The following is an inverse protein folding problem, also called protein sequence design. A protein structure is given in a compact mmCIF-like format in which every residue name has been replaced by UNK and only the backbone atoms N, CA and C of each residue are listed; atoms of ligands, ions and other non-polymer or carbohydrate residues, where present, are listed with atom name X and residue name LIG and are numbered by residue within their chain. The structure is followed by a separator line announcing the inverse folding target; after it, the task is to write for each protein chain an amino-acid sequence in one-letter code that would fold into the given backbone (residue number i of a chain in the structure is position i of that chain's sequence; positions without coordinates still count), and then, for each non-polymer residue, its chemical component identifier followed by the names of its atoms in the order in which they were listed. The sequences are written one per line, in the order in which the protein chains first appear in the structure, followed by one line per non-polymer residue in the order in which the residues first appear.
data_IF_199371858940
#
_entry.id   IF_199371858940
#
_cell.length_a   1.000
_cell.length_b   1.000
_cell.length_c   1.000
_cell.angle_alpha   90.00
_cell.angle_beta   90.00
_cell.angle_gamma   90.00
#
_symmetry.space_group_name_H-M   'P 1'
#
loop_
_entity.id
_entity.type
_entity.pdbx_description
1 polymer ?
#
# COMPACT_ATOMS: atom_id res chain seq x y z
N UNK A 1 -26.57 -2.86 29.21
CA UNK A 1 -25.66 -3.56 28.72
C UNK A 1 -25.51 -3.76 27.48
N UNK A 2 -24.86 -2.24 27.19
CA UNK A 2 -24.36 -2.57 25.59
C UNK A 2 -22.97 -1.81 25.48
N UNK A 3 -22.20 -1.98 26.33
CA UNK A 3 -20.52 -1.55 26.08
C UNK A 3 -19.97 -3.01 26.14
N UNK A 4 -20.27 -4.22 25.82
CA UNK A 4 -19.52 -5.81 25.66
C UNK A 4 -19.18 -5.28 24.39
N UNK A 5 -19.64 -5.20 23.44
CA UNK A 5 -19.00 -5.08 22.15
C UNK A 5 -17.91 -4.16 21.63
N UNK A 6 -17.44 -2.78 22.05
CA UNK A 6 -16.50 -2.41 21.60
C UNK A 6 -15.06 -3.11 22.48
N UNK A 7 -15.58 -3.49 23.76
CA UNK A 7 -13.95 -4.08 24.00
C UNK A 7 -13.68 -5.50 23.60
N UNK A 8 -14.79 -6.36 22.72
CA UNK A 8 -14.14 -7.35 22.55
C UNK A 8 -13.19 -7.19 21.03
N UNK A 9 -14.28 -6.02 20.19
CA UNK A 9 -13.62 -5.90 18.87
C UNK A 9 -12.02 -4.94 19.46
N UNK A 10 -11.85 -4.27 20.47
CA UNK A 10 -10.65 -4.00 21.03
C UNK A 10 -9.34 -5.11 20.86
N UNK A 11 -9.75 -5.88 21.56
CA UNK A 11 -8.93 -7.26 22.16
C UNK A 11 -8.63 -8.01 20.90
N UNK A 12 -9.23 -8.18 20.21
CA UNK A 12 -9.18 -9.04 18.77
C UNK A 12 -8.37 -8.20 18.33
N UNK A 13 -8.24 -7.04 18.02
CA UNK A 13 -7.71 -6.04 17.29
C UNK A 13 -6.09 -5.59 17.76
N UNK A 14 -6.05 -5.86 18.98
CA UNK A 14 -4.71 -5.84 19.56
C UNK A 14 -3.80 -7.43 19.80
N UNK A 15 -4.69 -8.40 19.51
CA UNK A 15 -4.42 -9.44 19.55
C UNK A 15 -3.93 -9.67 17.89
N UNK A 16 -4.50 -9.11 16.83
CA UNK A 16 -4.21 -9.85 15.48
C UNK A 16 -2.88 -8.53 15.34
N UNK A 17 -2.73 -7.79 16.10
CA UNK A 17 -1.74 -6.45 15.64
C UNK A 17 -0.52 -7.36 16.16
N UNK A 18 -0.83 -7.64 17.65
CA UNK A 18 0.56 -8.43 18.27
C UNK A 18 1.08 -9.63 17.58
N UNK A 19 0.55 -9.98 17.11
CA UNK A 19 0.62 -11.38 16.19
C UNK A 19 1.13 -10.72 15.21
N UNK A 20 1.10 -9.61 14.20
CA UNK A 20 1.48 -9.06 13.17
C UNK A 20 3.18 -8.58 13.64
N UNK A 21 3.57 -8.03 14.66
CA UNK A 21 4.13 -7.40 15.12
C UNK A 21 5.49 -8.44 15.25
N UNK A 22 4.88 -9.71 16.29
CA UNK A 22 5.84 -10.66 16.51
C UNK A 22 6.33 -11.34 15.41
N UNK A 23 5.69 -11.55 14.22
CA UNK A 23 6.24 -11.53 12.82
C UNK A 23 7.65 -10.40 12.45
N UNK A 24 6.56 -8.89 12.18
CA UNK A 24 7.73 -8.15 11.81
C UNK A 24 9.18 -8.14 12.71
N UNK A 25 8.88 -8.83 14.26
CA UNK A 25 10.10 -8.29 14.66
C UNK A 25 11.45 -9.58 15.08
N UNK A 26 10.31 -10.81 14.44
CA UNK A 26 10.94 -12.17 14.30
C UNK A 26 11.02 -13.04 15.23
N UNK A 27 9.92 -12.46 16.36
CA UNK A 27 9.74 -13.17 17.49
C UNK A 27 8.61 -13.94 17.40
N UNK A 28 9.06 -15.37 17.70
CA UNK A 28 8.40 -16.26 18.00
C UNK A 28 7.61 -17.22 16.83
N UNK A 29 8.03 -16.73 15.70
CA UNK A 29 7.97 -17.18 14.26
C UNK A 29 7.83 -18.53 14.14
N UNK A 30 8.30 -19.73 15.05
CA UNK A 30 8.47 -21.14 14.64
C UNK A 30 7.17 -21.58 15.29
N UNK A 31 6.51 -20.74 16.52
CA UNK A 31 5.01 -20.63 17.19
C UNK A 31 3.99 -20.47 16.91
N UNK A 32 4.18 -19.79 15.85
CA UNK A 32 3.08 -19.15 14.88
C UNK A 32 3.03 -19.06 13.43
N UNK A 33 3.94 -19.98 12.93
CA UNK A 33 4.38 -20.48 11.41
C UNK A 33 3.03 -21.08 10.60
N UNK A 34 2.24 -21.56 11.30
CA UNK A 34 0.67 -22.25 10.87
C UNK A 34 -0.05 -20.96 10.90
N UNK A 35 -0.38 -19.76 11.86
CA UNK A 35 -1.10 -18.79 11.70
C UNK A 35 -1.00 -18.10 10.56
N UNK A 36 0.59 -17.31 10.57
CA UNK A 36 0.98 -17.25 9.16
C UNK A 36 0.90 -17.93 8.27
N UNK A 37 0.95 -18.85 7.96
CA UNK A 37 0.83 -19.79 6.36
C UNK A 37 -0.27 -19.65 6.40
N UNK A 38 -2.01 -19.35 7.34
CA UNK A 38 -2.64 -19.42 6.98
C UNK A 38 -3.54 -18.27 6.47
N UNK A 39 -3.38 -17.49 7.02
CA UNK A 39 -4.27 -16.17 7.01
C UNK A 39 -2.91 -15.00 6.32
N UNK A 40 -1.63 -15.19 6.76
CA UNK A 40 -1.01 -13.87 5.84
C UNK A 40 -0.48 -12.78 6.76
N UNK A 41 1.05 -12.49 7.48
CA UNK A 41 0.89 -11.35 8.08
C UNK A 41 0.44 -10.08 8.03
N UNK A 42 0.23 -9.85 6.62
CA UNK A 42 -0.41 -8.55 6.34
C UNK A 42 -1.48 -8.69 6.36
N UNK A 43 -2.48 -9.66 6.44
CA UNK A 43 -3.70 -9.80 6.56
C UNK A 43 -4.41 -9.49 8.17
N UNK A 44 -3.52 -10.05 8.69
CA UNK A 44 -3.23 -10.07 10.32
C UNK A 44 -3.02 -8.77 10.75
N UNK A 45 -1.95 -7.68 9.99
CA UNK A 45 -2.01 -5.89 10.13
C UNK A 45 -3.18 -5.65 10.06
N UNK A 46 -3.71 -5.37 8.65
CA UNK A 46 -4.96 -5.24 8.03
C UNK A 46 -6.16 -5.54 8.99
N UNK A 47 -6.52 -6.62 9.06
CA UNK A 47 -7.97 -6.80 10.04
C UNK A 47 -7.46 -6.41 11.41
N UNK A 48 -6.65 -6.34 11.75
CA UNK A 48 -6.24 -6.16 13.36
C UNK A 48 -6.26 -4.12 13.69
N UNK A 49 -5.95 -3.47 12.33
CA UNK A 49 -6.08 -1.97 12.01
C UNK A 49 -7.43 -1.70 11.83
N UNK A 50 -8.07 -2.09 11.13
CA UNK A 50 -9.48 -2.80 10.82
C UNK A 50 -10.79 -2.79 12.36
N UNK A 51 -10.38 -3.82 12.55
CA UNK A 51 -10.91 -4.05 14.25
C UNK A 51 -10.89 -2.81 15.33
N UNK A 52 -9.59 -2.39 15.79
CA UNK A 52 -9.07 -1.64 16.11
C UNK A 52 -9.85 -0.01 16.10
N UNK A 53 -9.79 -0.15 14.62
CA UNK A 53 -10.67 1.42 14.06
C UNK A 53 -12.25 1.07 14.30
N UNK A 54 -13.01 0.02 14.05
CA UNK A 54 -14.65 -0.68 14.50
C UNK A 54 -14.58 -0.25 16.15
N UNK A 55 -13.71 -0.62 16.86
CA UNK A 55 -13.51 -0.78 18.37
C UNK A 55 -13.72 0.69 18.67
N UNK A 56 -12.59 1.90 18.18
CA UNK A 56 -12.64 3.12 18.49
C UNK A 56 -13.81 3.98 18.12
N UNK A 57 -14.22 3.57 17.01
CA UNK A 57 -15.62 4.31 16.50
C UNK A 57 -17.55 3.59 16.80
N UNK A 58 -16.96 2.44 17.54
CA UNK A 58 -18.34 2.20 18.94
C UNK A 58 -18.05 2.57 20.14
N UNK A 59 -16.91 3.16 20.44
CA UNK A 59 -16.80 3.75 21.31
C UNK A 59 -16.87 5.25 21.68
N UNK A 60 -16.25 6.13 20.65
CA UNK A 60 -17.00 7.10 20.54
C UNK A 60 -18.06 7.48 20.06
N UNK A 61 -18.49 9.04 20.79
CA UNK A 61 -19.72 10.11 20.72
C UNK A 61 -19.64 10.08 19.04
N UNK A 62 -20.95 9.95 18.60
CA UNK A 62 -20.88 9.87 16.82
C UNK A 62 -20.20 11.44 16.32
N UNK A 63 -20.51 12.51 16.89
CA UNK A 63 -19.90 14.05 16.27
C UNK A 63 -18.26 13.42 16.25
N UNK A 64 -17.66 12.70 17.42
CA UNK A 64 -15.96 12.64 17.05
C UNK A 64 -15.73 11.39 16.55
N UNK A 65 -16.96 10.94 16.28
CA UNK A 65 -16.65 9.51 14.43
C UNK A 65 -16.59 10.08 13.57
N UNK A 66 -17.53 11.08 13.39
CA UNK A 66 -17.66 12.09 12.13
C UNK A 66 -16.42 12.93 11.99
N UNK A 67 -15.88 13.51 12.82
CA UNK A 67 -14.46 14.44 13.13
C UNK A 67 -13.42 13.52 12.66
N UNK A 68 -13.20 12.28 13.19
CA UNK A 68 -12.48 11.20 13.00
C UNK A 68 -12.22 10.26 11.51
N UNK A 69 -13.23 10.29 11.47
CA UNK A 69 -13.43 9.76 9.51
C UNK A 69 -13.10 11.01 9.08
N UNK A 70 -13.60 12.20 9.19
CA UNK A 70 -13.36 12.96 7.96
C UNK A 70 -11.55 13.15 7.97
N UNK A 71 -10.41 13.24 9.14
CA UNK A 71 -9.38 13.39 9.30
C UNK A 71 -9.08 11.66 8.71
N UNK A 72 -9.44 11.04 8.58
CA UNK A 72 -9.08 9.68 8.13
C UNK A 72 -9.00 9.79 6.71
N UNK A 73 -10.28 10.11 5.97
CA UNK A 73 -10.41 10.46 4.89
C UNK A 73 -9.20 11.16 4.03
N UNK A 74 -9.70 12.97 4.60
CA UNK A 74 -8.38 13.81 4.20
C UNK A 74 -7.07 13.21 4.87
N UNK A 75 -6.69 12.59 5.58
CA UNK A 75 -5.53 12.85 6.09
C UNK A 75 -4.67 11.27 5.33
N UNK A 76 -5.51 10.35 4.55
CA UNK A 76 -5.11 9.34 4.39
C UNK A 76 -5.01 9.57 3.00
N UNK A 77 -6.47 10.34 1.98
CA UNK A 77 -6.27 10.81 1.10
C UNK A 77 -4.85 11.83 0.53
N UNK A 78 -4.70 12.86 1.69
CA UNK A 78 -3.37 13.31 1.15
C UNK A 78 -2.23 12.16 1.26
N UNK A 79 -1.59 12.02 2.24
CA UNK A 79 -0.54 10.75 2.32
C UNK A 79 -0.62 9.97 1.09
N UNK A 80 -2.12 9.24 0.17
CA UNK A 80 -1.96 8.64 -0.95
C UNK A 80 -1.91 9.42 -2.29
N UNK A 81 -2.10 10.92 -1.92
CA UNK A 81 -1.41 11.80 -3.12
C UNK A 81 -0.25 11.85 -3.33
N UNK A 82 0.57 12.17 -1.90
CA UNK A 82 2.13 12.08 -1.99
C UNK A 82 2.74 11.26 -1.95
N UNK A 83 2.17 10.19 -2.01
CA UNK A 83 2.96 8.70 -2.28
C UNK A 83 2.73 8.03 -3.44
N UNK A 84 1.20 8.17 -3.77
CA UNK A 84 1.61 7.49 -5.50
C UNK A 84 1.55 8.58 -6.78
N UNK A 85 1.43 10.06 -6.38
CA UNK A 85 1.92 10.81 -7.44
C UNK A 85 3.36 10.56 -7.79
N UNK A 86 4.29 9.81 -7.18
CA UNK A 86 5.94 9.82 -7.83
C UNK A 86 5.97 8.02 -8.00
N UNK A 87 5.27 7.04 -7.67
CA UNK A 87 5.05 5.92 -8.44
C UNK A 87 4.22 5.72 -9.89
N UNK A 88 3.42 6.50 -9.56
CA UNK A 88 2.84 6.62 -11.03
C UNK A 88 3.31 7.63 -12.25
N UNK A 89 4.13 8.28 -11.80
CA UNK A 89 5.20 9.28 -12.61
C UNK A 89 6.51 8.27 -13.02
N UNK A 90 7.06 7.30 -12.55
CA UNK A 90 8.15 6.24 -12.18
C UNK A 90 7.73 4.92 -13.18
N UNK A 91 6.39 4.86 -13.22
CA UNK A 91 5.83 4.20 -14.52
C UNK A 91 5.27 4.79 -15.41
N UNK A 92 4.94 6.03 -15.95
CA UNK A 92 5.15 6.71 -17.11
C UNK A 92 6.05 7.20 -17.45
N UNK A 93 7.66 7.02 -16.97
CA UNK A 93 8.90 7.21 -17.34
C UNK A 93 9.53 5.88 -18.21
N UNK A 94 9.18 4.84 -17.17
CA UNK A 94 9.51 2.91 -17.26
C UNK A 94 9.06 3.12 -18.69
N UNK A 95 7.16 3.33 -18.98
CA UNK A 95 6.89 2.69 -20.33
C UNK A 95 7.30 3.84 -21.24
N UNK A 96 7.11 5.15 -21.05
CA UNK A 96 8.45 6.15 -22.25
C UNK A 96 9.73 5.79 -22.57
N UNK A 97 10.36 5.19 -21.46
CA UNK A 97 11.63 5.11 -21.65
C UNK A 97 12.18 3.19 -22.28
N UNK A 98 10.95 2.05 -22.37
CA UNK A 98 10.92 0.98 -23.46
C UNK A 98 10.47 1.03 -24.69
N UNK A 99 10.35 2.48 -25.23
CA UNK A 99 9.72 2.56 -26.52
C UNK A 99 10.41 3.62 -27.38
N UNK A 100 12.03 4.07 -27.32
CA UNK A 100 12.92 4.62 -27.54
C UNK A 100 13.69 3.59 -28.73
N UNK A 101 13.44 3.22 -29.77
CA UNK A 101 14.60 2.57 -30.24
C UNK A 101 15.02 3.24 -31.21
N UNK A 102 16.41 3.65 -30.92
CA UNK A 102 17.48 4.44 -31.49
C UNK A 102 17.77 4.15 -32.64
N UNK A 103 17.29 5.04 -34.02
CA UNK A 103 17.30 4.70 -35.04
C UNK A 103 17.78 6.08 -35.47
N UNK A 104 19.15 6.52 -35.19
CA UNK A 104 20.09 7.59 -35.61
C UNK A 104 20.31 6.83 -37.17
N UNK A 105 20.83 7.93 -37.81
CA UNK A 105 21.30 7.58 -39.09
C UNK A 105 20.82 7.16 -40.15
N UNK A 106 20.49 8.09 -41.42
CA UNK A 106 20.20 7.34 -42.93
C UNK A 106 19.79 8.97 -43.95
N UNK A 107 20.80 10.02 -43.91
CA UNK A 107 20.47 10.88 -45.00
C UNK A 107 20.60 10.37 -46.29
N UNK A 108 19.35 10.01 -46.95
CA UNK A 108 19.73 9.92 -48.26
C UNK A 108 19.81 11.36 -49.37
N UNK A 109 20.92 11.65 -49.03
CA UNK A 109 21.25 13.23 -50.03
C UNK A 109 22.80 12.83 -50.39
N UNK A 110 23.38 11.89 -51.35
CA UNK A 110 24.59 12.55 -52.46
C UNK A 110 24.14 10.76 -52.77
N UNK A 111 23.82 10.25 -53.83
CA UNK A 111 24.17 9.47 -55.37
C UNK A 111 24.93 9.99 -55.72
N UNK A 112 26.34 9.45 -55.52
CA UNK A 112 27.60 9.55 -55.67
C UNK A 112 27.46 9.59 -57.71
N UNK A 113 28.02 10.90 -58.45
CA UNK A 113 28.53 10.68 -59.79
C UNK A 113 29.63 10.27 -59.74
N UNK A 114 29.91 9.32 -60.91
CA UNK A 114 30.90 8.70 -61.72
C UNK A 114 31.91 8.11 -60.78
N UNK A 115 32.38 6.70 -61.42
CA UNK A 115 33.34 6.56 -61.88
C UNK A 115 33.57 4.55 -62.76
N UNK A 116 33.26 4.18 -64.03
CA UNK A 116 34.05 4.44 -64.84
C UNK A 116 34.64 2.47 -64.76
N UNK A 117 34.83 1.98 -65.85
CA UNK A 117 36.01 1.62 -66.74
C UNK A 117 36.78 2.68 -67.76
#
# INVERSE_FOLDING_TARGET
MKQMKPIAFFLIGVFFLSLALFHFFGLFQDIFKPVYGFIGPEVLYIGGVAALIIALFSWLPTWLSILLFLVLVFGGGFYFKDNLEPASQAVSKALTSENIPAAAEGNPAAAEEKSAP
#
